data_IF_110838877130
#
_entry.id   IF_110838877130
#
_cell.length_a   1.000
_cell.length_b   1.000
_cell.length_c   1.000
_cell.angle_alpha   90.00
_cell.angle_beta   90.00
_cell.angle_gamma   90.00
#
_symmetry.space_group_name_H-M   'P 1'
#
loop_
_entity.id
_entity.type
_entity.pdbx_description
1 polymer ?
#
# COMPACT_ATOMS: atom_id res chain seq x y z
N UNK A 1 37.61 22.29 13.70
CA UNK A 1 36.25 20.60 13.69
C UNK A 1 35.50 20.95 12.16
N UNK A 2 35.84 20.48 11.50
CA UNK A 2 34.85 21.29 10.05
C UNK A 2 33.47 20.45 10.43
N UNK A 3 32.32 21.09 10.26
CA UNK A 3 30.90 20.86 10.40
C UNK A 3 30.87 20.30 8.86
N UNK A 4 31.38 19.15 8.36
CA UNK A 4 30.70 18.60 7.01
C UNK A 4 28.76 18.16 7.40
N UNK A 5 28.20 18.94 6.24
CA UNK A 5 27.16 18.55 6.54
C UNK A 5 26.39 16.93 5.99
N UNK A 6 26.34 16.26 6.98
CA UNK A 6 25.59 15.16 7.08
C UNK A 6 24.47 15.15 5.57
N UNK A 7 24.39 14.52 4.76
CA UNK A 7 24.10 14.29 3.55
C UNK A 7 23.05 13.67 3.67
N UNK A 8 21.82 13.91 4.33
CA UNK A 8 20.91 13.23 4.39
C UNK A 8 20.42 12.92 3.08
N UNK A 9 21.03 11.49 2.52
CA UNK A 9 20.51 10.33 1.34
C UNK A 9 19.32 10.12 1.63
N UNK A 10 18.31 10.39 0.36
CA UNK A 10 16.84 9.45 0.15
C UNK A 10 17.20 8.38 -0.35
N UNK A 11 16.20 7.23 0.66
CA UNK A 11 16.64 5.88 -0.35
C UNK A 11 16.72 5.66 -1.85
N UNK A 12 15.92 6.52 -2.62
CA UNK A 12 16.21 6.89 -4.08
C UNK A 12 17.61 6.88 -4.22
N UNK A 13 18.36 7.92 -3.37
CA UNK A 13 19.32 8.51 -4.28
C UNK A 13 20.17 7.30 -3.72
N UNK A 14 19.94 6.53 -2.75
CA UNK A 14 21.10 5.32 -2.25
C UNK A 14 21.09 4.60 -3.59
N UNK A 15 19.53 3.74 -3.78
CA UNK A 15 19.21 3.14 -4.76
C UNK A 15 20.00 3.69 -6.55
N UNK A 16 19.98 4.92 -6.86
CA UNK A 16 20.51 4.99 -8.08
C UNK A 16 22.19 4.97 -7.51
N UNK A 17 22.44 5.73 -6.90
CA UNK A 17 23.88 5.84 -7.11
C UNK A 17 24.66 4.26 -6.48
N UNK A 18 24.06 3.44 -5.77
CA UNK A 18 24.69 2.12 -5.22
C UNK A 18 24.32 1.04 -6.28
N UNK A 19 23.00 1.50 -7.11
CA UNK A 19 22.89 -0.11 -8.13
C UNK A 19 21.92 1.05 -9.04
N UNK A 20 22.73 1.23 -10.42
CA UNK A 20 22.41 2.12 -11.33
C UNK A 20 21.43 1.25 -12.64
N UNK A 21 21.87 0.24 -12.21
CA UNK A 21 20.81 -0.77 -13.14
C UNK A 21 19.69 -1.26 -12.66
N UNK A 22 18.77 -0.67 -11.79
CA UNK A 22 17.48 -0.69 -11.00
C UNK A 22 16.56 -0.99 -12.10
N UNK A 23 16.05 -1.96 -12.01
CA UNK A 23 14.74 -1.47 -12.95
C UNK A 23 13.87 -0.52 -12.17
N UNK A 24 13.47 0.56 -12.61
CA UNK A 24 12.24 1.67 -12.64
C UNK A 24 11.25 1.09 -11.64
N UNK A 25 10.78 0.22 -11.66
CA UNK A 25 9.68 -0.77 -10.96
C UNK A 25 10.48 -0.82 -9.44
N UNK A 26 11.36 -0.93 -9.40
CA UNK A 26 12.37 -1.17 -7.70
C UNK A 26 12.83 -0.11 -7.12
N UNK A 27 12.73 0.79 -8.01
CA UNK A 27 13.39 2.21 -7.27
C UNK A 27 11.98 2.86 -6.44
N UNK A 28 12.49 3.54 -5.84
CA UNK A 28 11.45 4.15 -4.48
C UNK A 28 10.97 5.37 -4.87
N UNK A 29 9.31 4.97 -5.32
CA UNK A 29 8.71 6.43 -6.10
C UNK A 29 8.01 7.54 -4.83
N UNK A 30 8.03 8.56 -4.76
CA UNK A 30 7.07 9.59 -3.78
C UNK A 30 5.59 8.97 -4.14
N UNK A 31 4.91 8.77 -3.28
CA UNK A 31 4.08 7.86 -3.10
C UNK A 31 2.79 9.19 -3.14
N UNK A 32 1.86 9.27 -3.78
CA UNK A 32 0.66 9.83 -4.40
C UNK A 32 -0.76 9.27 -3.34
N UNK A 33 -0.74 8.38 -2.64
CA UNK A 33 -1.33 8.16 -1.79
C UNK A 33 -1.06 7.66 -0.13
N UNK A 34 -1.85 8.02 0.39
CA UNK A 34 -1.64 7.52 2.00
C UNK A 34 -2.68 6.37 2.42
N UNK A 35 -2.31 5.33 3.04
CA UNK A 35 -4.03 4.50 3.48
C UNK A 35 -3.09 4.55 5.10
N UNK A 36 -4.62 4.70 5.51
CA UNK A 36 -4.82 5.29 7.28
C UNK A 36 -5.84 3.56 7.35
N UNK A 37 -5.11 2.80 8.55
CA UNK A 37 -6.08 1.95 8.98
C UNK A 37 -6.70 2.64 9.82
N UNK A 38 -7.81 2.07 9.90
CA UNK A 38 -9.85 2.92 11.24
C UNK A 38 -9.72 1.59 12.13
N UNK A 39 -10.52 1.88 13.12
CA UNK A 39 -10.93 1.15 13.93
C UNK A 39 -11.56 0.29 14.13
N UNK A 40 -12.79 0.73 12.77
CA UNK A 40 -13.85 -0.60 12.45
C UNK A 40 -12.86 -1.52 11.19
N UNK A 41 -11.40 -1.79 11.68
CA UNK A 41 -10.55 -2.75 10.56
C UNK A 41 -10.91 -1.64 8.49
N UNK A 42 -11.33 -0.54 8.29
CA UNK A 42 -11.45 -0.52 7.42
C UNK A 42 -9.81 0.49 6.95
N UNK A 43 -9.75 0.41 5.85
CA UNK A 43 -8.51 1.32 5.11
C UNK A 43 -9.26 2.25 4.58
N UNK A 44 -8.38 3.76 4.58
CA UNK A 44 -8.88 5.26 3.82
C UNK A 44 -7.86 5.25 2.85
N UNK A 45 -8.08 5.12 1.73
CA UNK A 45 -7.18 5.75 0.77
C UNK A 45 -7.22 7.31 0.34
N UNK A 46 -6.19 8.16 0.73
CA UNK A 46 -6.36 9.94 0.59
C UNK A 46 -5.20 9.92 -0.67
N UNK A 47 -5.41 10.98 -1.21
CA UNK A 47 -4.77 11.80 -1.98
C UNK A 47 -3.48 12.56 -1.29
N UNK A 48 -2.59 12.92 -1.59
CA UNK A 48 -1.55 13.38 -0.95
C UNK A 48 -1.34 15.16 -0.28
N UNK A 49 -3.21 15.15 -0.90
CA UNK A 49 -3.44 16.74 -0.76
C UNK A 49 -4.66 16.49 0.42
N UNK A 50 -4.86 15.28 1.22
CA UNK A 50 -5.52 15.01 2.12
C UNK A 50 -7.05 14.22 1.96
N UNK A 51 -7.40 14.77 0.93
CA UNK A 51 -9.08 14.20 0.03
C UNK A 51 -9.37 12.91 -0.15
N UNK A 52 -10.19 12.18 0.82
CA UNK A 52 -10.36 10.71 0.72
C UNK A 52 -10.94 10.34 -0.86
N UNK A 53 -10.28 9.48 -1.12
CA UNK A 53 -10.50 8.52 -2.55
C UNK A 53 -11.03 7.57 -2.37
N UNK A 54 -10.68 6.57 -1.58
CA UNK A 54 -11.39 5.37 -1.28
C UNK A 54 -12.12 5.00 0.04
N UNK A 55 -12.91 4.13 0.64
CA UNK A 55 -12.98 3.63 1.86
C UNK A 55 -12.84 1.85 1.57
N UNK A 56 -12.36 1.32 2.21
CA UNK A 56 -11.97 0.20 1.74
C UNK A 56 -12.53 -0.80 3.27
N UNK A 57 -13.23 -1.65 2.81
CA UNK A 57 -14.25 -2.38 4.14
C UNK A 57 -13.93 -3.94 3.70
N UNK A 58 -13.69 -4.00 5.56
CA UNK A 58 -13.23 -5.56 5.77
C UNK A 58 -13.96 -6.91 5.54
N UNK A 59 -13.63 -7.87 4.56
CA UNK A 59 -14.46 -8.84 4.46
C UNK A 59 -14.23 -10.31 5.35
N UNK A 60 -14.78 -10.84 6.14
CA UNK A 60 -14.87 -12.04 6.68
C UNK A 60 -13.94 -12.32 5.88
N UNK A 61 -12.57 -13.39 6.69
CA UNK A 61 -11.90 -13.97 6.04
C UNK A 61 -12.23 -15.76 6.28
N UNK A 62 -12.45 -16.44 5.14
CA UNK A 62 -12.65 -17.69 5.60
C UNK A 62 -11.54 -18.87 4.92
N UNK A 63 -11.00 -19.99 5.65
CA UNK A 63 -10.03 -20.94 5.15
C UNK A 63 -8.81 -21.03 6.35
N UNK A 64 -8.06 -22.16 6.12
CA UNK A 64 -7.07 -22.66 6.95
C UNK A 64 -6.40 -21.07 7.47
N UNK A 65 -6.26 -21.32 8.60
CA UNK A 65 -4.80 -20.01 9.50
C UNK A 65 -3.55 -20.20 8.71
N UNK A 66 -3.11 -21.44 8.81
CA UNK A 66 -1.68 -21.87 8.15
C UNK A 66 -1.37 -21.25 6.89
N UNK A 67 -2.70 -20.79 5.93
CA UNK A 67 -2.50 -20.71 4.17
C UNK A 67 -2.03 -18.95 4.69
N UNK A 68 -0.45 -19.01 3.66
CA UNK A 68 0.13 -18.11 3.17
C UNK A 68 -0.90 -17.07 2.34
N UNK A 69 -0.82 -15.64 2.11
CA UNK A 69 -1.41 -14.52 1.65
C UNK A 69 -0.74 -14.04 1.19
N UNK A 70 -0.57 -13.04 0.07
CA UNK A 70 0.63 -11.91 -0.23
C UNK A 70 -0.75 -10.82 0.15
N UNK A 71 0.41 -9.86 0.39
CA UNK A 71 -0.37 -8.60 0.59
C UNK A 71 -0.16 -7.28 -1.05
N UNK A 72 -0.48 -7.30 -1.80
CA UNK A 72 -1.31 -6.48 -2.76
C UNK A 72 -0.20 -5.29 -2.51
N UNK A 73 -0.67 -4.37 -1.43
CA UNK A 73 0.10 -2.97 -0.96
C UNK A 73 1.53 -2.94 -0.71
N UNK A 74 2.14 -4.13 0.09
CA UNK A 74 3.60 -4.39 0.29
C UNK A 74 4.29 -5.55 -0.14
N UNK A 75 3.53 -5.87 -1.12
CA UNK A 75 4.01 -7.60 -1.28
C UNK A 75 4.32 -8.72 -0.18
N UNK A 76 4.42 -8.11 1.10
CA UNK A 76 4.62 -9.39 2.12
C UNK A 76 3.49 -10.06 1.94
N UNK A 77 4.57 -11.32 2.12
CA UNK A 77 3.38 -12.73 2.74
C UNK A 77 3.30 -13.13 4.09
N UNK A 78 2.71 -13.88 4.39
CA UNK A 78 2.37 -14.10 5.68
C UNK A 78 1.43 -15.00 5.84
N UNK A 79 1.06 -15.66 7.15
CA UNK A 79 -0.26 -16.57 7.43
C UNK A 79 -1.51 -15.71 7.15
N UNK A 80 -2.37 -16.31 7.02
CA UNK A 80 -3.96 -15.51 6.70
C UNK A 80 -4.32 -14.66 8.26
N UNK A 81 -4.24 -15.53 9.40
CA UNK A 81 -4.62 -14.32 10.65
C UNK A 81 -3.35 -12.65 10.43
N UNK A 82 -2.72 -12.78 9.85
CA UNK A 82 -1.99 -11.45 9.92
C UNK A 82 -2.47 -10.41 8.63
N UNK A 83 -3.20 -11.33 7.55
CA UNK A 83 -3.81 -10.20 6.61
C UNK A 83 -5.20 -10.28 6.42
N UNK A 84 -6.20 -8.89 5.65
CA UNK A 84 -7.53 -8.92 5.60
C UNK A 84 -7.54 -8.58 4.37
N UNK A 85 -8.67 -9.33 4.02
CA UNK A 85 -9.11 -9.01 2.95
C UNK A 85 -10.11 -8.05 2.65
N UNK A 86 -9.90 -6.87 1.57
CA UNK A 86 -10.69 -5.15 1.99
C UNK A 86 -11.43 -5.43 0.59
N UNK A 87 -12.46 -4.78 0.61
CA UNK A 87 -13.30 -4.45 -0.63
C UNK A 87 -13.90 -2.92 -0.82
N UNK A 88 -12.96 -2.24 -1.70
CA UNK A 88 -13.52 -1.15 -2.04
C UNK A 88 -14.17 -0.96 -3.67
N UNK A 89 -15.16 0.01 -3.53
CA UNK A 89 -16.16 0.17 -4.40
C UNK A 89 -15.59 0.95 -5.63
N UNK A 90 -15.85 0.29 -7.30
CA UNK A 90 -15.60 1.28 -8.25
C UNK A 90 -16.17 2.33 -8.43
N UNK A 91 -15.20 3.36 -8.52
CA UNK A 91 -16.01 5.10 -8.86
C UNK A 91 -16.99 5.04 -9.84
N UNK A 92 -18.01 5.87 -9.80
CA UNK A 92 -19.11 5.77 -10.49
C UNK A 92 -20.12 4.39 -10.87
N UNK A 93 -20.01 3.54 -10.09
CA UNK A 93 -20.75 2.08 -9.96
C UNK A 93 -21.76 2.14 -9.09
N UNK A 94 -22.10 2.92 -8.08
CA UNK A 94 -23.22 3.08 -7.39
C UNK A 94 -23.41 1.66 -7.03
N UNK A 95 -22.46 1.12 -6.45
CA UNK A 95 -22.80 -0.14 -5.12
C UNK A 95 -22.78 -1.13 -6.36
N UNK A 96 -22.55 -1.53 -8.02
CA UNK A 96 -22.27 -2.23 -8.43
C UNK A 96 -21.26 -3.28 -9.00
N UNK A 97 -20.34 -2.53 -8.47
CA UNK A 97 -18.75 -3.15 -8.83
C UNK A 97 -18.11 -2.91 -7.74
N UNK A 98 -16.95 -4.12 -7.59
CA UNK A 98 -16.36 -3.75 -6.16
C UNK A 98 -14.82 -4.44 -6.96
N UNK A 99 -13.60 -3.98 -6.11
CA UNK A 99 -12.40 -4.41 -6.22
C UNK A 99 -12.42 -4.92 -4.78
N UNK A 100 -11.10 -5.91 -4.93
CA UNK A 100 -10.68 -6.76 -3.86
C UNK A 100 -8.96 -6.24 -3.66
N UNK A 101 -8.79 -6.65 -2.67
CA UNK A 101 -7.52 -6.45 -2.54
C UNK A 101 -6.58 -6.96 -0.74
N UNK A 102 -6.09 -7.74 -0.80
CA UNK A 102 -5.04 -8.13 0.22
C UNK A 102 -4.46 -7.01 1.05
N UNK A 103 -4.26 -6.79 2.85
CA UNK A 103 -3.65 -5.80 2.85
C UNK A 103 -3.47 -6.52 4.31
N UNK A 104 -2.16 -6.43 5.11
CA UNK A 104 -1.90 -6.53 6.36
C UNK A 104 -2.66 -5.91 7.39
N UNK A 105 -2.93 -6.23 8.49
CA UNK A 105 -3.70 -6.19 9.48
C UNK A 105 -3.40 -5.09 9.84
N UNK A 106 -1.74 -5.25 10.23
CA UNK A 106 -0.96 -3.97 10.88
C UNK A 106 -1.00 -2.58 10.07
N UNK A 107 -1.16 -2.02 9.27
CA UNK A 107 -1.58 -0.98 8.45
C UNK A 107 -0.35 0.34 8.69
N UNK A 108 0.69 0.46 9.52
CA UNK A 108 1.51 1.09 9.99
C UNK A 108 2.73 0.22 9.37
N UNK A 109 3.07 -0.81 9.81
CA UNK A 109 4.05 -1.36 8.37
C UNK A 109 3.79 -2.21 7.67
N UNK A 110 2.36 -2.20 7.27
CA UNK A 110 1.95 -1.84 5.45
C UNK A 110 3.01 -0.76 5.48
N UNK A 111 2.37 0.13 5.29
CA UNK A 111 2.79 1.67 5.16
C UNK A 111 4.16 1.78 4.92
N UNK A 112 4.64 1.49 6.17
CA UNK A 112 6.16 1.46 5.73
C UNK A 112 7.23 0.69 5.07
N UNK A 113 6.42 -0.46 4.49
CA UNK A 113 6.88 -1.21 3.62
C UNK A 113 6.36 -1.10 1.96
N UNK A 114 5.53 -0.28 2.55
CA UNK A 114 5.00 -0.66 0.48
C UNK A 114 6.13 0.35 -0.46
N UNK A 115 6.05 -0.25 -1.11
CA UNK A 115 7.45 0.41 -2.74
C UNK A 115 6.70 1.93 -3.75
N UNK A 116 5.46 1.43 -4.19
CA UNK A 116 4.70 2.06 -5.09
C UNK A 116 2.94 2.27 -4.73
N UNK A 117 2.62 2.70 -5.40
CA UNK A 117 1.07 3.11 -5.62
C UNK A 117 0.65 2.12 -7.12
N UNK A 118 1.04 1.05 -7.08
CA UNK A 118 0.65 0.56 -8.03
C UNK A 118 -0.93 -0.18 -8.15
N UNK A 119 -0.62 -0.80 -7.06
CA UNK A 119 -2.14 -1.38 -6.51
C UNK A 119 -3.27 -0.60 -6.42
N UNK A 120 -3.22 0.26 -5.80
CA UNK A 120 -3.71 1.83 -5.58
C UNK A 120 -4.48 2.45 -6.93
N UNK A 121 -3.01 2.82 -7.76
CA UNK A 121 -3.85 2.81 -9.28
C UNK A 121 -4.58 2.04 -9.61
N UNK A 122 -4.51 0.93 -9.29
CA UNK A 122 -5.65 -0.25 -10.14
C UNK A 122 -7.03 -0.12 -9.55
N UNK A 123 -6.92 -0.02 -8.07
CA UNK A 123 -8.10 0.20 -7.16
C UNK A 123 -9.15 1.31 -7.53
N UNK A 124 -8.19 2.19 -7.95
CA UNK A 124 -8.94 3.70 -7.87
C UNK A 124 -9.17 3.97 -9.45
N UNK A 125 -8.54 3.30 -10.57
CA UNK A 125 -8.87 3.89 -11.67
C UNK A 125 -10.65 3.45 -12.04
N UNK A 126 -11.05 4.19 -13.08
CA UNK A 126 -12.09 4.48 -13.16
C UNK A 126 -12.49 2.75 -14.53
N UNK A 127 -13.51 2.74 -14.74
CA UNK A 127 -14.02 1.40 -15.31
C UNK A 127 -14.84 1.28 -16.04
#
# INVERSE_FOLDING_TARGET
MSDEPQSTFTAREIVLELFPATPKRLIPAPRAYAVTAMDDGARVVRSACGSVLARLLPLPSAGPEATTLCCDLCGWSGPRRSLTVLRGEVAGSQGRRWRYLTACRDGDSCEARRLDDVALDRLLAEG
#
